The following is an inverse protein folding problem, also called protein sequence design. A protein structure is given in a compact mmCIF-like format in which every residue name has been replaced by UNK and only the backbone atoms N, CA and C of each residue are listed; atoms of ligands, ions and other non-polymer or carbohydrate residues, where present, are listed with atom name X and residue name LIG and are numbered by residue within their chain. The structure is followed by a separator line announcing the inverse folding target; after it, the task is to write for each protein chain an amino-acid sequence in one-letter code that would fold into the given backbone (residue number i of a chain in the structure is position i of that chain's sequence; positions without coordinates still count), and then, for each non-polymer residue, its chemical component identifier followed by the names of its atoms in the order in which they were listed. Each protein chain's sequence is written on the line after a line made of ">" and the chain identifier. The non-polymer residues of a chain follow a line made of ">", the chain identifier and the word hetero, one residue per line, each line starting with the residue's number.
data_IF_425228846946
#
_entry.id   IF_425228846946
#
_cell.length_a   1.000
_cell.length_b   1.000
_cell.length_c   1.000
_cell.angle_alpha   90.00
_cell.angle_beta   90.00
_cell.angle_gamma   90.00
#
_symmetry.space_group_name_H-M   'P 1'
#
loop_
_entity.id
_entity.type
_entity.pdbx_description
1 polymer ?
#
# COMPACT_ATOMS: atom_id res chain seq x y z
N UNK A 1 9.64 -3.60 0.67
CA UNK A 1 9.31 -4.45 1.67
C UNK A 1 7.44 -4.21 1.09
N UNK A 2 6.48 -4.98 0.44
CA UNK A 2 5.64 -4.23 0.52
C UNK A 2 4.73 -3.99 1.89
N UNK A 3 3.79 -3.29 1.64
CA UNK A 3 2.37 -2.63 2.91
C UNK A 3 2.00 -4.02 3.01
N UNK A 4 1.23 -4.60 1.79
CA UNK A 4 0.58 -5.83 2.38
C UNK A 4 1.57 -6.69 2.71
N UNK A 5 2.56 -6.97 2.72
CA UNK A 5 3.55 -8.00 3.19
C UNK A 5 3.87 -7.36 4.33
N UNK A 6 4.04 -6.44 4.75
CA UNK A 6 4.50 -5.92 6.51
C UNK A 6 3.19 -6.21 7.37
N UNK A 7 1.82 -5.93 7.05
CA UNK A 7 0.45 -6.42 7.86
C UNK A 7 0.49 -8.29 7.87
N UNK A 8 0.60 -8.20 6.55
CA UNK A 8 0.34 -10.26 6.75
C UNK A 8 1.81 -10.89 7.80
N UNK A 9 2.73 -10.12 7.51
CA UNK A 9 4.43 -10.70 8.28
C UNK A 9 4.01 -10.36 9.73
N UNK A 10 3.29 -8.78 10.76
CA UNK A 10 3.09 -9.07 11.41
C UNK A 10 1.70 -9.87 11.98
N UNK A 11 1.11 -10.52 11.26
CA UNK A 11 -0.56 -10.91 11.47
C UNK A 11 -1.32 -9.50 12.29
N UNK A 12 -1.31 -8.70 12.07
CA UNK A 12 -2.20 -7.80 11.96
C UNK A 12 -3.18 -7.69 11.06
N UNK A 13 -4.54 -7.31 12.25
CA UNK A 13 -5.85 -7.23 11.27
C UNK A 13 -6.05 -6.71 10.53
N UNK A 14 -6.44 -6.39 9.34
CA UNK A 14 -6.23 -5.18 8.51
C UNK A 14 -7.50 -4.19 9.39
N UNK A 15 -8.82 -4.30 10.07
CA UNK A 15 -9.67 -3.49 10.84
C UNK A 15 -8.83 -2.98 11.52
N UNK A 16 -7.54 -3.56 12.10
CA UNK A 16 -6.98 -2.26 13.43
C UNK A 16 -6.17 -1.41 12.66
N UNK A 17 -5.49 -1.85 11.54
CA UNK A 17 -4.73 -0.46 10.67
C UNK A 17 -5.63 0.60 10.58
N UNK A 18 -6.78 -0.19 10.03
CA UNK A 18 -7.65 0.84 9.36
C UNK A 18 -8.70 1.85 10.42
N UNK A 19 -8.47 0.96 11.59
CA UNK A 19 -8.62 2.21 12.85
C UNK A 19 -7.91 3.17 12.99
N UNK A 20 -6.72 2.20 13.32
CA UNK A 20 -5.55 3.40 13.64
C UNK A 20 -5.11 4.28 12.54
N UNK A 21 -5.34 4.23 11.30
CA UNK A 21 -5.08 5.37 10.06
C UNK A 21 -6.45 6.19 9.90
N UNK A 22 -7.38 5.99 10.80
CA UNK A 22 -9.05 6.28 10.71
C UNK A 22 -9.33 6.57 9.34
N UNK A 23 -9.40 5.35 8.68
CA UNK A 23 -9.71 5.21 7.50
C UNK A 23 -10.88 3.72 7.59
N UNK A 24 -11.98 3.87 6.40
CA UNK A 24 -12.95 2.38 6.49
C UNK A 24 -12.07 1.58 5.60
N UNK A 25 -12.59 0.20 6.64
CA UNK A 25 -11.29 -0.94 5.92
C UNK A 25 -11.65 -1.18 4.41
N UNK A 26 -12.71 -1.05 4.05
CA UNK A 26 -13.53 -1.33 2.19
C UNK A 26 -12.22 -0.36 1.78
N UNK A 27 -11.95 0.91 2.32
CA UNK A 27 -11.08 2.19 1.26
C UNK A 27 -9.45 1.54 1.55
N UNK A 28 -9.02 0.65 2.71
CA UNK A 28 -8.07 0.10 2.69
C UNK A 28 -7.91 -0.93 1.53
N UNK A 29 -9.01 -1.79 1.77
CA UNK A 29 -8.69 -2.95 0.83
C UNK A 29 -8.74 -2.72 -0.61
N UNK A 30 -9.48 -1.42 -1.23
CA UNK A 30 -9.27 -1.31 -2.44
C UNK A 30 -7.77 -0.58 -2.98
N UNK A 31 -6.89 0.04 -1.94
CA UNK A 31 -5.60 0.27 -2.01
C UNK A 31 -5.26 -0.50 -1.82
N UNK A 32 -5.17 -1.86 -0.95
CA UNK A 32 -4.22 -3.23 -1.07
C UNK A 32 -4.95 -4.18 -2.28
N UNK A 33 -5.73 -4.13 -2.98
CA UNK A 33 -5.99 -4.67 -4.03
C UNK A 33 -5.70 -4.07 -5.44
N UNK A 34 -4.65 -2.74 -5.38
CA UNK A 34 -4.01 -1.89 -6.39
C UNK A 34 -5.35 -0.97 -7.25
N UNK A 35 -7.05 -1.03 -6.54
CA UNK A 35 -8.18 -0.56 -7.31
C UNK A 35 -8.68 0.80 -7.03
N UNK A 36 -7.13 1.27 -6.26
CA UNK A 36 -7.38 2.64 -5.69
C UNK A 36 -6.23 2.79 -5.72
N UNK A 37 -5.38 4.43 -6.40
CA UNK A 37 -4.01 5.02 -5.31
C UNK A 37 -4.50 5.86 -4.14
N UNK A 38 -2.78 5.10 -3.18
CA UNK A 38 -2.59 5.77 -2.15
C UNK A 38 -2.14 7.29 -2.61
N UNK A 39 -3.04 8.28 -1.56
CA UNK A 39 -2.86 9.62 -1.67
C UNK A 39 -1.64 9.51 -0.76
N UNK A 40 -1.13 10.50 -1.18
CA UNK A 40 0.44 11.09 -0.18
C UNK A 40 0.49 10.95 1.30
N UNK A 41 -1.32 11.74 1.62
CA UNK A 41 -1.30 12.07 2.94
C UNK A 41 -1.34 10.92 3.85
N UNK A 42 -2.09 9.54 3.01
CA UNK A 42 -2.50 8.55 3.50
C UNK A 42 -1.13 7.53 3.68
N UNK A 43 -0.15 7.83 2.33
CA UNK A 43 1.45 7.01 2.80
C UNK A 43 2.10 7.90 3.91
N UNK A 44 1.97 9.14 4.25
CA UNK A 44 2.87 9.63 5.08
C UNK A 44 2.45 8.96 6.62
N UNK A 45 0.51 9.10 6.69
CA UNK A 45 0.72 8.23 8.07
C UNK A 45 0.56 6.69 8.17
N UNK A 46 0.53 6.24 6.73
CA UNK A 46 1.58 4.58 7.00
C UNK A 46 2.69 4.42 7.39
N UNK A 47 3.47 5.51 6.95
CA UNK A 47 4.93 5.31 7.41
C UNK A 47 4.98 5.86 8.82
N UNK A 48 4.51 6.81 9.25
CA UNK A 48 4.53 6.73 10.66
C UNK A 48 4.01 5.50 11.73
N UNK A 49 2.89 5.18 11.38
CA UNK A 49 2.18 4.14 11.79
C UNK A 49 2.96 2.75 11.88
N UNK A 50 3.73 2.34 10.87
CA UNK A 50 4.82 1.53 11.02
C UNK A 50 5.59 1.84 11.91
N UNK A 51 5.96 2.82 11.76
CA UNK A 51 7.58 3.09 12.74
C UNK A 51 8.40 3.59 11.80
N UNK A 52 8.05 4.23 10.56
CA UNK A 52 9.49 4.11 9.99
C UNK A 52 9.66 2.64 8.79
N UNK A 53 9.05 1.66 9.10
CA UNK A 53 9.76 0.29 8.80
C UNK A 53 9.45 0.21 7.03
N UNK A 54 8.36 1.53 6.72
CA UNK A 54 7.90 1.46 5.32
C UNK A 54 8.15 2.93 5.11
N UNK A 55 8.66 2.63 3.89
CA UNK A 55 9.50 3.90 2.95
C UNK A 55 7.91 4.68 2.25
N UNK A 56 8.09 5.37 1.52
CA UNK A 56 7.23 5.67 0.42
C UNK A 56 7.42 4.86 -0.81
N UNK A 57 8.58 4.56 -1.11
CA UNK A 57 8.93 3.57 -1.91
C UNK A 57 8.69 2.38 -1.96
N UNK A 58 8.10 1.51 -0.78
CA UNK A 58 7.71 0.66 -0.31
C UNK A 58 6.34 0.67 -0.70
N UNK A 59 5.80 1.40 -0.59
CA UNK A 59 4.17 2.08 -0.35
C UNK A 59 3.67 2.68 -2.14
N UNK A 60 4.95 2.80 -2.85
CA UNK A 60 4.81 3.27 -4.14
C UNK A 60 5.29 2.46 -5.01
N UNK A 61 6.01 0.88 -4.95
CA UNK A 61 6.41 0.17 -5.62
C UNK A 61 6.00 -0.45 -6.22
N UNK A 62 4.38 -0.82 -6.10
CA UNK A 62 3.05 -1.52 -7.18
C UNK A 62 2.69 -0.88 -8.07
N UNK A 63 3.07 0.40 -8.27
CA UNK A 63 2.71 1.11 -9.33
C UNK A 63 3.09 1.50 -10.48
N UNK A 64 4.85 0.49 -10.55
CA UNK A 64 5.73 0.37 -11.66
C UNK A 64 5.88 -0.80 -12.37
N UNK A 65 4.66 -1.54 -12.32
CA UNK A 65 4.84 -2.66 -12.96
C UNK A 65 3.91 -3.11 -14.15
N UNK A 66 3.03 -1.98 -14.04
CA UNK A 66 1.92 -1.89 -14.85
C UNK A 66 2.32 -1.56 -16.46
N UNK A 67 3.26 -0.43 -16.26
CA UNK A 67 3.98 0.44 -17.32
C UNK A 67 5.02 -0.19 -18.44
N UNK A 68 5.80 -1.36 -17.51
CA UNK A 68 6.45 -1.97 -18.05
C UNK A 68 6.21 -3.32 -19.23
N UNK A 69 4.81 -3.33 -18.76
CA UNK A 69 4.51 -5.23 -19.96
C UNK A 69 3.80 -4.49 -21.15
N UNK A 70 3.42 -2.75 -21.28
CA UNK A 70 2.91 -2.57 -22.43
C UNK A 70 3.94 -2.38 -23.66
N UNK A 71 5.02 -1.89 -23.11
CA UNK A 71 6.32 -1.56 -23.90
C UNK A 71 6.93 -2.47 -24.70
N UNK A 72 6.70 -3.56 -24.55
CA UNK A 72 7.65 -4.67 -24.80
C UNK A 72 6.63 -6.00 -25.90
N UNK A 73 5.83 -5.63 -26.43
CA UNK A 73 4.43 -6.22 -27.14
C UNK A 73 4.52 -5.89 -28.37
N UNK A 74 5.96 -4.69 -28.60
CA UNK A 74 5.25 -4.20 -30.11
C UNK A 74 6.88 -4.17 -30.74
N UNK A 75 7.59 -5.10 -31.09
CA UNK A 75 8.93 -5.92 -31.53
C UNK A 75 7.64 -6.69 -32.63
#
# INVERSE_FOLDING_TARGET
>A
MTFQNYIKSKNIPIKTVADELEISQSFLYKILAGERELGPKLAARIVVWSDHALTFDDLYAEAILEESVRVGAAE
#
